data_IF_828336395494
#
_entry.id   IF_828336395494
#
_cell.length_a   1.000
_cell.length_b   1.000
_cell.length_c   1.000
_cell.angle_alpha   90.00
_cell.angle_beta   90.00
_cell.angle_gamma   90.00
#
_symmetry.space_group_name_H-M   'P 1'
#
loop_
_entity.id
_entity.type
_entity.pdbx_description
1 polymer ?
#
# COMPACT_ATOMS: atom_id res chain seq x y z
N UNK A 1 1.87 -20.97 5.01
CA UNK A 1 0.41 -20.51 5.68
C UNK A 1 0.52 -19.17 5.90
N UNK A 2 -0.53 -18.16 5.01
CA UNK A 2 -0.62 -17.13 5.43
C UNK A 2 -1.33 -16.39 6.53
N UNK A 3 -0.69 -15.14 7.06
CA UNK A 3 -1.41 -14.62 8.44
C UNK A 3 -1.84 -13.25 7.91
N UNK A 4 -3.33 -13.11 8.14
CA UNK A 4 -3.81 -11.62 7.79
C UNK A 4 -3.96 -11.03 9.12
N UNK A 5 -3.72 -9.87 9.68
CA UNK A 5 -3.46 -9.02 11.06
C UNK A 5 -4.74 -8.61 10.79
N UNK A 6 -5.11 -9.07 11.92
CA UNK A 6 -6.54 -8.20 12.42
C UNK A 6 -6.88 -7.48 13.80
N UNK A 7 -5.76 -6.18 13.33
CA UNK A 7 -6.64 -4.77 13.96
C UNK A 7 -7.56 -4.22 14.82
N UNK A 8 -8.74 -4.98 13.64
CA UNK A 8 -10.29 -4.32 13.99
C UNK A 8 -10.45 -3.09 13.25
N UNK A 9 -9.31 -2.83 12.34
CA UNK A 9 -9.57 -2.05 11.36
C UNK A 9 -9.07 -2.74 9.52
N UNK A 10 -10.35 -2.80 9.02
CA UNK A 10 -9.73 -2.75 7.64
C UNK A 10 -11.09 -3.89 6.84
N UNK A 11 -10.78 -4.07 5.94
CA UNK A 11 -11.96 -4.84 5.00
C UNK A 11 -11.12 -6.38 4.89
N UNK A 12 -11.33 -7.04 6.31
CA UNK A 12 -10.26 -8.25 6.05
C UNK A 12 -10.77 -9.39 5.21
N UNK A 13 -12.36 -9.32 4.85
CA UNK A 13 -13.17 -10.31 4.73
C UNK A 13 -12.78 -10.62 3.23
N UNK A 14 -12.74 -9.35 3.06
CA UNK A 14 -12.33 -9.35 1.08
C UNK A 14 -10.84 -9.86 1.18
N UNK A 15 -9.64 -9.62 1.64
CA UNK A 15 -9.01 -10.03 1.41
C UNK A 15 -9.10 -11.75 1.73
N UNK A 16 -9.99 -12.23 2.89
CA UNK A 16 -9.87 -14.14 2.85
C UNK A 16 -10.55 -13.82 1.98
N UNK A 17 -11.73 -13.72 1.35
CA UNK A 17 -12.31 -14.23 -0.11
C UNK A 17 -11.20 -14.32 -1.59
N UNK A 18 -10.28 -13.33 -1.14
CA UNK A 18 -9.53 -13.23 -2.80
C UNK A 18 -8.49 -14.24 -2.66
N UNK A 19 -7.59 -14.44 -1.03
CA UNK A 19 -7.26 -15.90 -0.70
C UNK A 19 -7.63 -17.31 -1.04
N UNK A 20 -8.74 -17.26 -0.42
CA UNK A 20 -10.02 -18.26 -1.06
C UNK A 20 -10.05 -18.72 -2.56
N UNK A 21 -10.31 -17.36 -3.32
CA UNK A 21 -10.18 -18.28 -4.61
C UNK A 21 -8.89 -18.33 -5.30
N UNK A 22 -7.92 -17.86 -4.65
CA UNK A 22 -6.59 -18.40 -5.00
C UNK A 22 -6.48 -19.37 -4.15
N UNK A 23 -7.13 -20.18 -3.61
CA UNK A 23 -6.68 -21.36 -2.96
C UNK A 23 -5.47 -21.29 -2.06
N UNK A 24 -5.05 -20.18 -1.52
CA UNK A 24 -4.41 -20.16 -0.45
C UNK A 24 -4.59 -20.89 0.93
N UNK A 25 -3.65 -21.29 1.68
CA UNK A 25 -3.95 -21.52 3.16
C UNK A 25 -3.61 -19.88 4.19
N UNK A 26 -4.66 -19.89 4.64
CA UNK A 26 -4.54 -18.29 5.72
C UNK A 26 -5.28 -18.68 7.03
N UNK A 27 -4.84 -17.92 7.85
CA UNK A 27 -5.33 -17.59 9.12
C UNK A 27 -5.62 -15.94 8.92
N UNK A 28 -7.03 -15.74 9.92
CA UNK A 28 -7.40 -14.24 10.69
C UNK A 28 -7.09 -14.02 11.98
N UNK A 29 -5.98 -12.86 12.32
CA UNK A 29 -5.64 -13.10 13.77
C UNK A 29 -5.73 -11.38 14.50
N UNK A 30 -5.84 -11.49 15.29
CA UNK A 30 -5.15 -10.33 16.03
C UNK A 30 -4.72 -10.55 17.58
N UNK A 31 -3.96 -11.97 17.64
CA UNK A 31 -3.08 -12.26 18.57
C UNK A 31 -1.41 -12.46 17.66
N UNK A 32 -0.73 -12.17 17.92
CA UNK A 32 0.44 -12.31 17.75
C UNK A 32 1.09 -14.07 17.70
N UNK A 33 0.25 -14.90 19.24
CA UNK A 33 0.93 -16.28 19.06
C UNK A 33 0.12 -17.09 17.84
N UNK A 34 -0.83 -16.51 17.20
CA UNK A 34 -1.43 -17.37 16.03
C UNK A 34 -0.85 -16.96 14.86
N UNK A 35 -0.32 -15.94 14.90
CA UNK A 35 0.75 -15.08 13.66
C UNK A 35 1.94 -15.52 13.87
N UNK A 36 2.55 -15.97 14.02
CA UNK A 36 4.18 -16.18 14.47
C UNK A 36 4.26 -17.34 13.79
N UNK A 37 3.78 -18.14 13.62
CA UNK A 37 3.84 -19.44 13.03
C UNK A 37 3.84 -19.41 11.52
N UNK A 38 3.36 -18.29 10.98
CA UNK A 38 2.44 -18.24 9.24
C UNK A 38 4.37 -17.82 8.53
N UNK A 39 4.24 -17.72 7.56
CA UNK A 39 5.29 -17.85 6.92
C UNK A 39 5.43 -16.78 6.08
N UNK A 40 4.32 -15.68 6.04
CA UNK A 40 3.84 -14.90 5.35
C UNK A 40 2.90 -13.93 5.69
N UNK A 41 3.23 -12.54 6.13
CA UNK A 41 1.98 -11.63 6.41
C UNK A 41 1.40 -10.91 5.38
N UNK A 42 -0.17 -10.51 5.41
CA UNK A 42 -0.45 -9.48 4.62
C UNK A 42 -1.49 -8.17 6.15
N UNK A 43 -0.86 -7.40 5.68
CA UNK A 43 -1.28 -6.19 6.68
C UNK A 43 -2.36 -5.07 5.78
N UNK A 44 -3.52 -5.40 5.95
CA UNK A 44 -4.67 -4.36 5.08
C UNK A 44 -4.83 -3.62 6.23
N UNK A 45 -5.53 -2.31 5.65
CA UNK A 45 -5.91 -1.19 6.41
C UNK A 45 -6.95 -1.01 5.44
N UNK A 46 -7.99 -0.30 6.10
CA UNK A 46 -9.10 0.94 6.06
C UNK A 46 -9.33 1.69 6.99
N UNK A 47 -9.68 3.53 7.09
CA UNK A 47 -9.72 3.90 7.90
C UNK A 47 -8.53 4.58 8.06
N UNK A 48 -9.02 5.46 9.34
CA UNK A 48 -7.68 6.47 10.21
C UNK A 48 -6.71 5.85 10.52
N UNK A 49 -5.05 6.46 10.19
CA UNK A 49 -3.75 6.00 10.39
C UNK A 49 -3.93 5.98 12.01
N UNK A 50 -3.81 7.06 12.80
CA UNK A 50 -4.10 7.33 14.42
C UNK A 50 -4.53 6.43 15.14
N UNK A 51 -6.12 5.83 14.67
CA UNK A 51 -7.03 4.85 14.94
C UNK A 51 -6.28 3.42 15.08
N UNK A 52 -5.95 3.32 14.04
CA UNK A 52 -4.91 2.11 13.31
C UNK A 52 -3.70 1.95 14.06
N UNK A 53 -2.79 2.72 14.42
CA UNK A 53 -1.81 2.67 15.25
C UNK A 53 -2.29 3.09 16.89
N UNK A 54 -3.08 3.15 17.29
CA UNK A 54 -3.59 2.97 18.77
C UNK A 54 -4.27 1.58 19.16
N UNK A 55 -4.64 0.85 18.14
CA UNK A 55 -5.47 -0.81 17.77
C UNK A 55 -4.04 -1.15 18.14
N UNK A 56 -2.82 -1.30 16.87
CA UNK A 56 -1.77 -1.91 17.16
C UNK A 56 -0.64 -1.84 18.23
N UNK A 57 -0.51 -0.85 18.68
CA UNK A 57 -0.62 -0.76 20.03
C UNK A 57 -0.87 -1.30 21.27
N UNK A 58 -1.85 -1.02 21.73
CA UNK A 58 -2.92 -1.83 22.54
C UNK A 58 -2.91 -3.09 21.96
N UNK A 59 -2.87 -3.92 21.16
CA UNK A 59 -2.53 -5.12 20.56
C UNK A 59 -1.17 -5.63 20.87
N UNK A 60 -0.02 -4.87 20.95
CA UNK A 60 1.21 -5.65 20.76
C UNK A 60 1.82 -5.52 18.94
N UNK A 61 1.20 -5.74 18.28
CA UNK A 61 0.91 -5.74 17.01
C UNK A 61 1.99 -5.08 16.54
N UNK A 62 2.42 -3.95 17.23
CA UNK A 62 3.10 -2.96 16.32
C UNK A 62 4.46 -3.48 16.34
N UNK A 63 4.92 -4.38 17.86
CA UNK A 63 6.25 -4.58 17.95
C UNK A 63 6.60 -5.86 17.29
N UNK A 64 5.72 -6.84 17.00
CA UNK A 64 5.41 -7.80 16.46
C UNK A 64 5.37 -7.66 15.12
N UNK A 65 4.94 -6.58 14.18
CA UNK A 65 5.21 -6.38 12.83
C UNK A 65 6.66 -5.65 12.48
N UNK A 66 7.35 -5.24 13.78
CA UNK A 66 8.83 -4.67 13.93
C UNK A 66 9.68 -5.78 13.76
N UNK A 67 9.45 -6.69 14.70
CA UNK A 67 10.21 -7.68 14.99
C UNK A 67 10.10 -8.96 13.46
N UNK A 68 8.80 -9.30 13.16
CA UNK A 68 8.54 -9.63 11.97
C UNK A 68 9.55 -9.16 10.82
N UNK A 69 9.55 -7.87 10.14
CA UNK A 69 10.29 -7.69 9.32
C UNK A 69 12.02 -7.64 9.46
N UNK A 70 12.13 -7.47 10.95
CA UNK A 70 13.29 -7.79 11.21
C UNK A 70 14.60 -8.74 10.99
N UNK A 71 13.32 -9.91 11.43
CA UNK A 71 13.87 -11.15 11.65
C UNK A 71 13.94 -11.62 9.82
N UNK A 72 13.49 -10.28 8.68
CA UNK A 72 13.66 -11.74 6.94
C UNK A 72 12.25 -11.58 6.61
N UNK A 73 11.19 -11.83 7.68
CA UNK A 73 10.11 -12.20 7.02
C UNK A 73 9.13 -11.54 6.31
N UNK A 74 8.44 -11.99 4.76
CA UNK A 74 7.74 -11.30 4.14
C UNK A 74 6.41 -10.79 5.10
N UNK A 75 6.12 -9.16 4.90
CA UNK A 75 5.18 -8.35 4.98
C UNK A 75 4.45 -7.69 3.37
N UNK A 76 2.68 -7.68 3.24
CA UNK A 76 2.11 -6.96 2.41
C UNK A 76 1.88 -6.26 3.21
N UNK A 77 1.55 -4.88 3.02
CA UNK A 77 1.02 -3.78 3.37
C UNK A 77 -0.21 -3.69 2.37
N UNK A 78 -1.41 -3.36 2.23
CA UNK A 78 -2.52 -3.01 1.63
C UNK A 78 -3.22 -1.49 1.97
N UNK A 79 -3.33 -0.72 1.40
CA UNK A 79 -4.42 0.88 1.39
C UNK A 79 -3.53 1.55 2.70
N UNK A 80 -3.89 1.62 3.46
CA UNK A 80 -3.67 2.17 4.88
C UNK A 80 -2.76 1.27 5.47
N UNK A 81 -2.48 0.24 5.36
CA UNK A 81 -1.41 -0.94 5.70
C UNK A 81 -0.54 -0.54 5.24
N UNK A 82 -0.30 -0.12 4.04
CA UNK A 82 0.71 0.38 3.14
C UNK A 82 1.60 1.73 3.62
N UNK A 83 0.40 2.39 4.37
CA UNK A 83 0.78 3.45 4.49
C UNK A 83 1.48 3.75 5.98
N UNK A 84 0.84 3.24 6.90
CA UNK A 84 1.53 2.92 8.02
C UNK A 84 2.37 2.23 8.58
N UNK A 85 3.46 1.86 7.57
CA UNK A 85 4.43 0.53 7.46
C UNK A 85 5.74 1.89 7.36
N UNK A 86 5.26 3.21 7.00
CA UNK A 86 6.08 4.17 7.35
C UNK A 86 6.41 4.85 8.16
N UNK A 87 6.90 6.04 8.46
CA UNK A 87 7.71 6.76 9.82
C UNK A 87 6.53 7.70 9.87
N UNK A 88 5.88 8.71 9.35
CA UNK A 88 4.48 9.37 9.49
C UNK A 88 3.53 9.58 8.99
N UNK A 89 2.19 10.05 9.41
CA UNK A 89 1.12 10.13 8.34
C UNK A 89 0.76 11.72 8.95
N UNK A 90 0.32 12.26 7.43
CA UNK A 90 -0.71 13.61 7.95
C UNK A 90 -1.85 13.04 8.62
N UNK A 91 -2.13 12.27 8.47
CA UNK A 91 -3.23 11.77 8.80
C UNK A 91 -3.35 11.93 10.48
N UNK A 92 -4.00 12.31 11.14
CA UNK A 92 -4.15 12.60 12.34
C UNK A 92 -3.34 12.92 13.01
N UNK A 93 -1.89 13.49 12.46
CA UNK A 93 -0.36 13.73 12.69
C UNK A 93 0.25 12.38 13.81
N UNK A 94 0.35 11.25 12.81
CA UNK A 94 0.53 10.03 13.36
C UNK A 94 1.45 9.90 13.38
N UNK A 95 2.47 9.29 14.41
CA UNK A 95 3.98 8.73 14.49
C UNK A 95 3.53 7.16 14.07
N UNK A 96 3.97 6.51 12.77
CA UNK A 96 3.33 5.27 12.40
C UNK A 96 4.58 4.19 12.62
N UNK A 97 4.84 3.07 12.19
CA UNK A 97 5.46 1.85 12.39
C UNK A 97 6.57 1.77 12.39
N UNK A 98 7.09 3.17 11.18
CA UNK A 98 8.55 3.33 11.03
C UNK A 98 9.56 2.24 10.13
N UNK A 99 8.69 1.18 9.56
CA UNK A 99 9.50 0.18 8.88
C UNK A 99 10.36 0.65 7.66
N UNK A 100 9.48 1.57 6.92
CA UNK A 100 10.11 2.23 5.57
C UNK A 100 10.46 3.74 5.83
N UNK A 101 11.73 4.14 5.29
CA UNK A 101 11.45 5.61 5.60
C UNK A 101 11.04 6.29 4.77
N UNK A 102 9.95 7.39 5.18
CA UNK A 102 9.13 8.58 4.24
C UNK A 102 7.94 8.80 5.08
N UNK A 103 6.95 9.54 5.01
CA UNK A 103 5.73 10.16 4.89
C UNK A 103 4.37 9.80 4.00
N UNK A 104 3.63 9.92 4.89
CA UNK A 104 2.14 9.85 4.07
C UNK A 104 1.35 11.81 3.94
N UNK A 105 1.01 11.86 3.51
CA UNK A 105 0.88 13.27 3.06
C UNK A 105 -0.96 13.34 2.41
N UNK A 106 -1.22 14.19 2.63
CA UNK A 106 -3.05 14.11 2.20
C UNK A 106 -2.69 15.09 0.61
N UNK A 107 -3.77 14.60 -0.15
CA UNK A 107 -3.72 15.46 -1.54
C UNK A 107 -3.95 16.77 -1.53
N UNK A 108 -4.40 17.70 -0.70
CA UNK A 108 -4.20 18.95 -0.97
C UNK A 108 -3.76 19.50 -0.77
N UNK A 109 -2.28 19.09 0.23
CA UNK A 109 -0.64 19.23 1.02
C UNK A 109 -0.47 19.32 -0.38
N UNK A 110 0.21 17.98 -1.26
CA UNK A 110 0.84 17.66 -3.11
C UNK A 110 -0.10 18.28 -3.59
N UNK A 111 -1.38 18.72 -3.90
CA UNK A 111 -2.03 19.50 -4.67
C UNK A 111 -1.37 21.12 -4.56
N UNK A 112 -1.21 21.49 -3.45
CA UNK A 112 -0.91 23.30 -3.46
C UNK A 112 0.34 23.14 -3.58
N UNK A 113 1.59 22.61 -3.16
CA UNK A 113 2.55 22.69 -3.38
C UNK A 113 3.59 22.47 -5.10
N UNK A 114 2.39 21.21 -5.54
CA UNK A 114 2.60 21.25 -7.00
C UNK A 114 2.02 22.94 -7.75
N UNK A 115 1.10 23.59 -7.52
CA UNK A 115 0.41 24.88 -7.87
C UNK A 115 1.99 25.97 -7.64
N UNK A 116 2.08 26.05 -6.66
CA UNK A 116 3.26 26.92 -5.98
C UNK A 116 4.47 27.07 -6.88
N UNK A 117 4.58 25.15 -7.12
CA UNK A 117 5.72 25.16 -8.17
C UNK A 117 5.31 25.64 -9.18
N UNK A 118 4.74 25.34 -10.01
CA UNK A 118 4.14 25.89 -11.32
C UNK A 118 3.68 27.21 -11.31
N UNK A 119 3.26 27.78 -10.59
CA UNK A 119 3.54 29.30 -10.34
C UNK A 119 4.79 30.22 -10.55
N UNK A 120 5.48 29.30 -9.83
CA UNK A 120 7.00 29.68 -10.29
C UNK A 120 7.44 29.55 -11.38
N UNK A 121 6.83 28.92 -12.11
CA UNK A 121 7.51 28.11 -13.54
C UNK A 121 6.73 29.11 -14.53
N UNK A 122 5.26 29.36 -14.32
CA UNK A 122 4.41 29.78 -15.13
C UNK A 122 4.60 31.50 -15.36
N UNK A 123 5.47 32.02 -14.56
CA UNK A 123 6.10 33.35 -14.95
C UNK A 123 6.18 33.20 -16.47
N UNK A 124 5.83 32.23 -16.86
CA UNK A 124 6.38 32.38 -18.71
C UNK A 124 5.52 31.76 -19.37
N UNK A 125 4.64 31.41 -19.21
CA UNK A 125 3.42 30.32 -20.40
C UNK A 125 1.86 30.60 -20.05
N UNK A 126 1.03 30.77 -20.41
CA UNK A 126 -0.73 30.41 -20.70
C UNK A 126 -1.40 29.78 -19.53
N UNK A 127 -2.10 30.10 -19.01
CA UNK A 127 -3.07 29.39 -18.34
C UNK A 127 -4.29 28.04 -19.12
N UNK A 128 -3.89 26.92 -18.84
CA UNK A 128 -4.47 25.85 -19.37
C UNK A 128 -5.32 25.42 -17.55
N UNK A 129 -6.84 25.99 -17.72
CA UNK A 129 -7.90 25.16 -16.84
C UNK A 129 -7.22 23.81 -16.10
N UNK A 130 -7.23 23.91 -15.11
CA UNK A 130 -7.12 22.48 -14.01
C UNK A 130 -8.36 21.84 -14.10
N UNK A 131 -8.60 20.62 -14.26
CA UNK A 131 -9.60 19.97 -13.95
C UNK A 131 -9.63 19.86 -12.54
N UNK A 132 -10.14 20.53 -11.53
CA UNK A 132 -10.20 20.22 -9.78
C UNK A 132 -10.28 18.17 -9.81
N UNK A 133 -9.46 17.87 -9.25
CA UNK A 133 -9.89 16.73 -8.99
C UNK A 133 -10.17 16.38 -7.76
N UNK A 134 -11.34 14.99 -7.70
CA UNK A 134 -11.62 15.20 -6.22
C UNK A 134 -10.95 14.30 -5.70
N UNK A 135 -10.85 14.55 -4.35
CA UNK A 135 -10.60 14.01 -2.78
C UNK A 135 -11.33 13.15 -2.16
N UNK A 136 -11.87 11.76 -1.46
CA UNK A 136 -10.30 11.09 -2.45
C UNK A 136 -10.72 11.09 -3.66
N UNK A 137 -8.84 9.99 -3.72
CA UNK A 137 -9.40 9.68 -4.92
C UNK A 137 -10.06 8.49 -5.06
N UNK A 138 -11.27 8.00 -5.89
CA UNK A 138 -11.84 6.96 -5.72
C UNK A 138 -12.00 6.03 -7.13
N UNK A 139 -11.62 4.99 -7.68
CA UNK A 139 -12.28 4.49 -8.70
C UNK A 139 -10.82 3.33 -9.23
N UNK A 140 -10.78 3.47 -10.37
CA UNK A 140 -10.28 2.57 -11.27
C UNK A 140 -8.97 3.52 -11.89
N UNK A 141 -7.53 2.95 -11.92
CA UNK A 141 -6.59 3.77 -12.22
C UNK A 141 -5.45 2.92 -12.52
N UNK A 142 -4.70 3.32 -13.65
CA UNK A 142 -3.64 2.49 -14.42
C UNK A 142 -2.57 2.56 -13.55
N UNK A 143 -1.61 1.59 -13.48
CA UNK A 143 0.02 2.29 -12.75
C UNK A 143 0.95 1.93 -14.27
N UNK A 144 1.79 2.48 -13.84
CA UNK A 144 3.27 2.96 -15.42
C UNK A 144 4.13 2.09 -13.93
N UNK A 145 4.57 0.87 -14.36
CA UNK A 145 5.83 0.63 -14.05
C UNK A 145 7.19 1.01 -13.95
N UNK A 146 7.71 1.55 -12.68
CA UNK A 146 9.05 2.36 -12.62
C UNK A 146 10.47 1.33 -12.28
N UNK A 147 11.41 1.61 -12.29
CA UNK A 147 12.44 1.34 -11.23
C UNK A 147 12.79 -0.35 -11.06
N UNK A 148 12.96 -0.90 -12.16
CA UNK A 148 13.29 -3.11 -12.58
C UNK A 148 11.88 -3.13 -12.55
N UNK A 149 12.45 -4.86 -12.22
CA UNK A 149 11.20 -5.39 -12.26
C UNK A 149 10.86 -5.92 -10.67
N UNK A 150 9.38 -6.33 -10.65
CA UNK A 150 9.32 -6.81 -9.17
C UNK A 150 8.57 -8.24 -9.87
N UNK A 151 8.56 -8.97 -9.47
CA UNK A 151 8.47 -10.43 -8.84
C UNK A 151 6.99 -9.97 -8.62
N UNK A 152 6.30 -9.76 -7.86
CA UNK A 152 4.87 -9.35 -7.33
C UNK A 152 4.01 -8.99 -8.80
N UNK A 153 4.57 -8.56 -9.75
CA UNK A 153 3.95 -7.84 -11.23
C UNK A 153 4.47 -8.52 -11.94
N UNK A 154 4.84 -9.73 -12.15
CA UNK A 154 5.03 -10.70 -12.96
C UNK A 154 3.31 -11.41 -13.35
N UNK A 155 3.49 -11.31 -14.67
CA UNK A 155 2.37 -11.77 -15.44
C UNK A 155 1.12 -10.47 -15.54
N UNK A 156 2.03 -9.42 -15.26
CA UNK A 156 0.66 -8.11 -14.99
C UNK A 156 1.43 -7.47 -16.03
N UNK A 157 0.56 -6.69 -17.31
CA UNK A 157 0.87 -5.69 -18.34
C UNK A 157 1.20 -4.62 -17.61
N UNK A 158 2.15 -3.63 -18.17
CA UNK A 158 1.99 -2.27 -17.94
C UNK A 158 0.73 -1.64 -18.28
N UNK A 159 0.73 -0.51 -17.62
CA UNK A 159 -0.44 0.34 -17.66
C UNK A 159 -2.14 -0.18 -17.20
N UNK A 160 -1.57 -2.00 -16.58
CA UNK A 160 -2.70 -1.91 -15.92
C UNK A 160 -3.46 -1.29 -14.80
N UNK A 161 -5.09 -1.32 -15.03
CA UNK A 161 -5.97 -1.36 -13.99
C UNK A 161 -5.79 -1.57 -12.55
N UNK A 162 -6.26 -0.92 -11.54
CA UNK A 162 -6.26 -1.36 -10.39
C UNK A 162 -7.10 -0.33 -9.69
N UNK A 163 -7.72 -0.79 -8.36
CA UNK A 163 -8.92 -0.10 -7.38
C UNK A 163 -8.10 0.52 -6.75
N UNK A 164 -8.22 2.21 -6.53
CA UNK A 164 -8.44 2.94 -5.54
C UNK A 164 -9.17 3.22 -4.97
N UNK A 165 -9.08 3.54 -3.42
CA UNK A 165 -9.70 5.06 -2.30
C UNK A 165 -8.95 5.50 -1.66
N UNK A 166 -8.45 6.19 -2.07
CA UNK A 166 -7.67 6.92 -0.45
C UNK A 166 -7.28 8.55 -0.82
N UNK A 167 -7.00 8.91 0.15
CA UNK A 167 -6.77 11.02 0.16
C UNK A 167 -5.51 11.00 0.60
N UNK A 168 -4.83 10.38 1.12
CA UNK A 168 -3.26 10.57 1.44
C UNK A 168 -2.55 9.41 0.81
N UNK A 169 -1.09 9.92 0.58
CA UNK A 169 -0.23 9.03 -0.48
C UNK A 169 1.22 9.12 -0.04
N UNK A 170 1.27 8.15 -0.02
CA UNK A 170 3.32 7.93 0.37
C UNK A 170 4.11 8.94 -0.44
N UNK A 171 5.24 9.25 0.48
CA UNK A 171 6.03 9.84 -0.24
C UNK A 171 7.64 9.10 0.79
N UNK A 172 8.08 7.89 -0.12
CA UNK A 172 9.28 6.98 0.39
C UNK A 172 10.78 8.54 0.41
N UNK A 173 11.35 8.28 1.37
CA UNK A 173 12.79 9.21 1.08
C UNK A 173 13.62 8.38 0.02
N UNK A 174 13.30 7.25 -0.03
CA UNK A 174 14.18 6.29 -1.56
C UNK A 174 12.86 6.04 -1.94
N UNK A 175 13.51 7.01 -3.76
CA UNK A 175 11.88 6.65 -4.80
C UNK A 175 12.61 5.29 -5.44
N UNK A 176 13.61 4.78 -5.29
CA UNK A 176 14.17 3.41 -5.78
C UNK A 176 13.30 2.12 -5.36
N UNK A 177 12.78 2.61 -4.30
CA UNK A 177 11.93 1.42 -3.93
C UNK A 177 10.29 0.99 -4.31
N UNK A 178 9.80 2.33 -5.19
CA UNK A 178 8.73 2.76 -6.32
C UNK A 178 8.86 1.79 -7.36
N UNK A 179 7.69 0.60 -7.43
CA UNK A 179 7.63 -0.64 -8.19
C UNK A 179 7.36 0.17 -9.79
N UNK A 180 5.73 0.61 -9.23
CA UNK A 180 4.88 0.81 -9.56
C UNK A 180 4.02 2.62 -9.31
N UNK A 181 3.66 3.16 -10.48
CA UNK A 181 3.03 4.86 -10.00
C UNK A 181 1.47 4.48 -10.73
N UNK A 182 0.35 5.28 -10.08
CA UNK A 182 -0.43 6.06 -10.93
C UNK A 182 -0.09 7.39 -10.76
N UNK A 183 -0.75 8.12 -11.78
CA UNK A 183 -1.13 9.36 -12.15
C UNK A 183 -2.78 10.34 -11.44
N UNK A 184 -2.54 10.77 -10.46
CA UNK A 184 -3.68 11.29 -9.66
C UNK A 184 -3.44 12.81 -10.10
N UNK A 185 -2.97 13.81 -10.71
CA UNK A 185 -2.36 15.34 -10.54
C UNK A 185 -1.31 15.50 -10.00
N UNK A 186 -0.53 14.25 -9.35
CA UNK A 186 0.45 14.29 -8.71
C UNK A 186 0.90 12.57 -9.08
N UNK A 187 2.25 12.20 -8.67
CA UNK A 187 2.54 10.93 -8.65
C UNK A 187 2.35 10.22 -7.67
N UNK A 188 1.72 9.04 -7.60
CA UNK A 188 0.94 8.20 -6.51
C UNK A 188 2.12 6.84 -6.35
N UNK A 189 2.78 6.57 -5.57
CA UNK A 189 3.42 5.53 -5.51
C UNK A 189 2.93 4.53 -4.87
N UNK A 190 2.24 3.49 -6.47
CA UNK A 190 1.37 2.42 -6.43
C UNK A 190 1.48 1.13 -5.72
N UNK A 191 2.76 0.89 -6.24
CA UNK A 191 3.56 -0.73 -5.91
C UNK A 191 4.94 -0.03 -4.73
N UNK A 192 5.21 -0.30 -3.89
CA UNK A 192 6.83 -0.40 -3.23
C UNK A 192 6.95 -1.83 -2.48
N UNK A 193 8.50 -2.24 -3.18
CA UNK A 193 9.02 -2.85 -2.30
C UNK A 193 10.56 -2.52 -1.85
N UNK A 194 10.86 -3.26 -0.73
CA UNK A 194 12.38 -3.07 0.03
C UNK A 194 12.30 -4.28 0.83
N UNK A 195 13.57 -5.13 0.37
CA UNK A 195 14.03 -6.55 1.27
C UNK A 195 12.29 -7.27 0.98
N UNK A 196 12.09 -7.80 2.37
CA UNK A 196 11.21 -8.38 2.49
C UNK A 196 9.64 -7.48 2.72
N UNK A 197 9.30 -6.59 2.49
CA UNK A 197 8.61 -5.36 2.75
C UNK A 197 7.96 -5.10 1.39
N UNK A 198 6.76 -5.44 0.87
CA UNK A 198 6.16 -4.85 -0.19
C UNK A 198 4.41 -4.20 0.09
N UNK A 199 4.21 -3.06 -0.69
CA UNK A 199 3.20 -2.38 -0.04
C UNK A 199 2.76 -1.65 -1.26
N UNK A 200 0.67 -1.75 -1.44
CA UNK A 200 0.28 -1.60 -2.33
C UNK A 200 -0.72 -0.77 -1.92
N UNK A 201 -0.76 0.77 -2.30
CA UNK A 201 -1.88 1.82 -2.32
C UNK A 201 -3.38 1.33 -3.01
N UNK A 202 -3.17 0.71 -3.73
CA UNK A 202 -4.74 0.18 -4.27
C UNK A 202 -4.70 -1.08 -3.29
N UNK A 203 -6.35 -1.52 -3.43
CA UNK A 203 -6.73 -2.56 -2.93
C UNK A 203 -6.79 -3.99 -4.30
N UNK A 204 -5.94 -4.93 -3.90
CA UNK A 204 -5.48 -6.42 -5.05
C UNK A 204 -6.65 -6.65 -4.51
N UNK A 205 -7.32 -6.93 -3.69
CA UNK A 205 -8.27 -8.07 -3.02
C UNK A 205 -10.11 -7.77 -4.17
N UNK A 206 -9.93 -6.08 -4.20
CA UNK A 206 -11.12 -5.70 -5.26
C UNK A 206 -10.50 -4.95 -6.70
N UNK A 207 -9.13 -5.46 -7.43
CA UNK A 207 -8.54 -5.12 -8.52
C UNK A 207 -8.95 -6.30 -9.60
N UNK A 208 -9.55 -6.88 -9.07
CA UNK A 208 -10.17 -8.42 -10.45
C UNK A 208 -8.96 -9.51 -10.55
N UNK A 209 -9.03 -9.99 -11.71
CA UNK A 209 -7.66 -10.57 -12.15
C UNK A 209 -5.98 -10.06 -11.74
N UNK A 210 -6.21 -9.27 -11.93
CA UNK A 210 -4.83 -8.02 -12.05
C UNK A 210 -4.73 -8.43 -10.37
N UNK A 211 -5.20 -8.32 -9.52
CA UNK A 211 -5.16 -8.03 -8.01
C UNK A 211 -5.29 -9.30 -7.45
N UNK A 212 -6.08 -10.46 -8.04
CA UNK A 212 -5.66 -12.06 -7.77
C UNK A 212 -3.95 -12.39 -7.97
N UNK A 213 -3.80 -11.75 -9.26
CA UNK A 213 -2.40 -12.32 -9.66
C UNK A 213 -1.01 -12.00 -8.68
N UNK A 214 -1.08 -10.77 -8.58
CA UNK A 214 -0.65 -9.75 -6.97
C UNK A 214 -0.33 -10.83 -5.97
N UNK A 215 -2.02 -11.13 -5.48
CA UNK A 215 -2.14 -11.94 -4.11
C UNK A 215 -1.35 -13.24 -4.84
N UNK A 216 -1.50 -14.03 -5.55
CA UNK A 216 -0.96 -15.36 -6.07
C UNK A 216 0.75 -14.87 -6.10
N UNK A 217 1.09 -14.46 -6.45
CA UNK A 217 2.69 -14.61 -6.58
C UNK A 217 3.17 -13.43 -5.18
N UNK A 218 2.53 -13.33 -4.30
CA UNK A 218 2.74 -12.93 -2.82
C UNK A 218 3.20 -14.26 -2.32
N UNK A 219 1.38 -14.85 -2.22
CA UNK A 219 0.96 -16.13 -1.83
C UNK A 219 2.30 -17.26 -2.31
N UNK A 220 2.56 -17.78 -3.39
CA UNK A 220 3.48 -18.48 -3.79
C UNK A 220 4.39 -18.08 -4.59
N UNK A 221 5.49 -17.57 -4.25
CA UNK A 221 6.53 -16.99 -4.61
C UNK A 221 6.85 -16.74 -5.80
N UNK A 222 5.95 -15.85 -6.44
CA UNK A 222 6.18 -16.00 -7.88
C UNK A 222 5.66 -16.84 -8.72
N UNK A 223 5.28 -16.93 -9.72
CA UNK A 223 4.39 -18.08 -10.71
C UNK A 223 4.91 -19.19 -10.57
N UNK A 224 4.08 -20.20 -10.32
CA UNK A 224 4.17 -21.37 -10.50
C UNK A 224 3.72 -21.82 -11.68
N UNK A 225 4.93 -21.55 -12.93
CA UNK A 225 5.07 -22.36 -14.11
C UNK A 225 4.14 -23.51 -14.45
N UNK A 226 2.61 -22.97 -14.81
CA UNK A 226 2.04 -24.36 -15.48
C UNK A 226 2.37 -25.06 -16.25
#
# INVERSE_FOLDING_TARGET
MIGIVDYRAGNIRSVGRALEAIKAQFIISDRTQDLVGCDKLIFPGVGEAKFAMNRLKKSGLDIFLKDWTAAGKKLMGICLGSQIIFEYSEEGETECLGLLKGSVRHFSTLFNERKTNLEIERERDFPQAEKKLKIPHIGWNNIEFMNGSSPLLDGINDNSDFYFVHSYVIRPENTEIVKAEANYGVQVPAVIEYGNISAFQFHPEKSGENGLSILKNFCFDGAVKC
#
